data_IF_073885150126
#
_entry.id   IF_073885150126
#
_cell.length_a   1.000
_cell.length_b   1.000
_cell.length_c   1.000
_cell.angle_alpha   90.00
_cell.angle_beta   90.00
_cell.angle_gamma   90.00
#
_symmetry.space_group_name_H-M   'P 1'
#
loop_
_entity.id
_entity.type
_entity.pdbx_description
1 polymer ?
#
# COMPACT_ATOMS: atom_id res chain seq x y z
N UNK A 1 11.21 26.66 -41.68
CA UNK A 1 10.58 26.68 -39.97
C UNK A 1 10.47 25.81 -39.82
N UNK A 2 10.99 24.53 -38.90
CA UNK A 2 10.54 23.58 -38.49
C UNK A 2 10.01 23.99 -37.12
N UNK A 3 8.79 23.96 -37.06
CA UNK A 3 7.84 23.58 -35.84
C UNK A 3 8.21 22.21 -35.70
N UNK A 4 8.86 22.25 -34.54
CA UNK A 4 9.17 20.83 -33.77
C UNK A 4 7.99 20.83 -32.57
N UNK A 5 7.27 19.86 -32.88
CA UNK A 5 6.17 19.70 -31.62
C UNK A 5 6.80 18.75 -31.16
N UNK A 6 6.66 19.23 -30.12
CA UNK A 6 7.34 18.57 -28.91
C UNK A 6 6.25 17.55 -28.39
N UNK A 7 6.57 15.93 -28.89
CA UNK A 7 5.53 15.33 -28.56
C UNK A 7 5.21 15.48 -26.76
N UNK A 8 4.55 16.27 -26.17
CA UNK A 8 4.98 15.95 -24.91
C UNK A 8 4.29 14.34 -24.47
N UNK A 9 5.41 13.55 -23.84
CA UNK A 9 5.06 12.31 -23.68
C UNK A 9 3.45 12.80 -22.25
N UNK A 10 2.08 11.98 -22.53
CA UNK A 10 1.16 13.04 -22.04
C UNK A 10 0.88 11.26 -21.05
N UNK A 11 2.12 11.54 -20.18
CA UNK A 11 2.07 10.56 -18.79
C UNK A 11 1.27 10.36 -17.85
N UNK A 12 1.12 9.08 -17.50
CA UNK A 12 1.19 9.48 -15.66
C UNK A 12 2.53 9.21 -14.80
N UNK A 13 2.09 10.36 -13.74
CA UNK A 13 3.17 10.80 -13.31
C UNK A 13 3.28 10.39 -11.74
N UNK A 14 3.21 9.91 -10.64
CA UNK A 14 3.55 9.34 -9.50
C UNK A 14 4.69 10.16 -8.57
N UNK A 15 4.11 10.96 -7.66
CA UNK A 15 4.73 11.57 -6.85
C UNK A 15 4.45 11.14 -5.48
N UNK A 16 5.75 11.14 -4.65
CA UNK A 16 6.09 10.52 -2.97
C UNK A 16 6.42 11.68 -2.75
N UNK A 17 5.97 12.11 -1.21
CA UNK A 17 6.47 12.74 -0.37
C UNK A 17 7.09 12.14 0.99
N UNK A 18 7.83 11.41 1.62
CA UNK A 18 8.02 10.83 2.43
C UNK A 18 9.75 11.02 3.20
N UNK A 19 10.05 10.93 4.82
CA UNK A 19 11.13 10.74 5.20
C UNK A 19 10.92 9.59 6.06
N UNK A 20 10.47 8.57 5.55
CA UNK A 20 10.07 6.92 6.11
C UNK A 20 11.50 6.32 6.67
N UNK A 21 12.06 5.78 7.07
CA UNK A 21 11.75 5.36 8.35
C UNK A 21 11.60 6.26 9.41
N UNK A 22 11.86 7.71 9.31
CA UNK A 22 11.81 8.34 10.67
C UNK A 22 10.96 8.91 11.07
N UNK A 23 9.71 9.34 9.64
CA UNK A 23 8.30 9.48 9.71
C UNK A 23 7.28 8.75 8.86
N UNK A 24 6.32 8.51 10.01
CA UNK A 24 5.19 7.50 9.42
C UNK A 24 4.51 7.42 8.19
N UNK A 25 4.53 9.23 8.05
CA UNK A 25 3.37 10.22 7.04
C UNK A 25 3.83 9.87 6.27
N UNK A 26 3.51 9.72 5.04
CA UNK A 26 3.57 9.36 3.53
C UNK A 26 1.98 10.05 3.00
N UNK A 27 2.89 11.06 1.68
CA UNK A 27 1.63 11.78 0.87
C UNK A 27 2.23 11.05 -0.46
N UNK A 28 1.16 10.93 -1.00
CA UNK A 28 1.18 9.98 -2.27
C UNK A 28 0.25 10.67 -3.56
N UNK A 29 0.61 11.15 -4.81
CA UNK A 29 0.15 11.79 -5.79
C UNK A 29 -0.04 10.93 -6.96
N UNK A 30 -0.76 10.87 -8.06
CA UNK A 30 -0.76 9.75 -9.37
C UNK A 30 -1.63 11.19 -10.22
N UNK A 31 -0.85 12.07 -10.74
CA UNK A 31 -0.85 13.07 -11.79
C UNK A 31 -1.20 12.51 -13.27
N UNK A 32 -2.39 12.53 -13.78
CA UNK A 32 -2.51 12.56 -14.98
C UNK A 32 -2.61 13.78 -15.95
N UNK A 33 -1.48 14.41 -17.13
CA UNK A 33 -1.75 15.19 -17.83
C UNK A 33 -0.92 16.71 -16.97
N UNK A 34 -0.48 16.69 -15.62
CA UNK A 34 -0.24 17.59 -15.23
C UNK A 34 -1.60 17.76 -13.74
N UNK A 35 -2.42 17.28 -14.09
CA UNK A 35 -3.46 17.33 -13.08
C UNK A 35 -3.60 16.17 -12.12
N UNK A 36 -3.88 16.48 -11.03
CA UNK A 36 -3.80 15.58 -9.84
C UNK A 36 -5.31 14.88 -9.70
N UNK A 37 -5.13 13.43 -10.04
CA UNK A 37 -5.94 12.46 -10.42
C UNK A 37 -6.59 11.45 -9.29
N UNK A 38 -5.47 11.81 -8.15
CA UNK A 38 -5.79 11.11 -7.13
C UNK A 38 -4.69 11.72 -5.98
N UNK A 39 -4.97 11.48 -4.69
CA UNK A 39 -4.16 11.35 -3.88
C UNK A 39 -4.56 10.38 -2.35
N UNK A 40 -3.33 10.54 -1.38
CA UNK A 40 -3.84 9.76 -0.71
C UNK A 40 -2.85 9.92 0.33
N UNK A 41 -3.25 9.97 1.50
CA UNK A 41 -2.27 10.29 2.91
C UNK A 41 -2.61 8.90 3.74
N UNK A 42 -0.77 8.26 3.62
CA UNK A 42 -0.78 7.10 4.47
C UNK A 42 -0.09 7.38 5.73
N UNK A 43 -0.75 6.88 6.62
CA UNK A 43 0.49 6.69 7.99
C UNK A 43 0.71 5.57 8.10
N UNK A 44 1.87 4.59 8.16
CA UNK A 44 2.60 3.69 8.69
C UNK A 44 2.28 3.10 9.68
N UNK A 45 1.19 2.11 10.54
CA UNK A 45 1.06 1.46 11.50
C UNK A 45 2.57 0.94 12.55
N UNK A 46 2.50 -0.38 11.36
CA UNK A 46 4.07 -1.03 12.25
C UNK A 46 4.36 -1.97 10.61
N UNK A 47 5.67 -1.58 10.99
CA UNK A 47 6.21 -2.33 9.79
C UNK A 47 6.42 -3.63 9.86
N UNK A 48 6.36 -4.53 8.71
CA UNK A 48 7.03 -6.26 8.83
C UNK A 48 7.73 -5.76 7.22
N UNK A 49 8.34 -7.42 7.08
CA UNK A 49 9.17 -7.83 5.81
C UNK A 49 7.85 -8.01 5.10
N UNK A 50 7.44 -7.67 4.09
CA UNK A 50 6.66 -8.29 2.96
C UNK A 50 8.13 -8.75 2.10
N UNK A 51 7.28 -10.49 1.82
CA UNK A 51 8.18 -11.00 0.96
C UNK A 51 8.94 -10.29 -0.89
N UNK A 52 10.17 -10.22 -1.41
CA UNK A 52 10.54 -9.86 -2.33
C UNK A 52 9.47 -9.66 -3.54
N UNK A 53 8.81 -10.85 -3.70
CA UNK A 53 7.76 -10.76 -4.85
C UNK A 53 7.04 -11.55 -4.07
N UNK A 54 5.13 -10.96 -4.23
CA UNK A 54 3.86 -12.02 -4.20
C UNK A 54 4.34 -13.78 -4.87
N UNK A 55 5.47 -13.70 -4.07
CA UNK A 55 5.28 -15.57 -5.20
C UNK A 55 4.36 -15.90 -4.00
N UNK A 56 3.74 -17.10 -5.21
CA UNK A 56 3.01 -17.79 -4.62
C UNK A 56 3.98 -19.37 -4.08
N UNK A 57 4.42 -19.44 -3.37
CA UNK A 57 5.22 -20.80 -2.91
C UNK A 57 5.78 -20.59 -1.64
N UNK A 58 5.53 -21.62 -0.81
CA UNK A 58 5.67 -21.70 0.38
C UNK A 58 7.34 -21.92 0.73
N UNK A 59 8.13 -21.12 1.73
CA UNK A 59 9.28 -21.73 2.20
C UNK A 59 9.17 -20.80 3.82
N UNK A 60 9.23 -22.01 4.44
CA UNK A 60 9.57 -22.38 5.67
C UNK A 60 10.50 -20.87 6.57
N UNK A 61 9.50 -20.02 7.46
CA UNK A 61 10.13 -19.53 8.38
C UNK A 61 10.14 -18.14 7.67
N UNK A 62 9.28 -17.26 8.04
CA UNK A 62 9.49 -16.00 8.90
C UNK A 62 7.81 -15.20 9.05
N UNK A 63 7.30 -15.21 10.59
CA UNK A 63 6.25 -14.80 10.83
C UNK A 63 6.25 -13.02 10.92
N UNK A 64 6.10 -12.60 10.19
CA UNK A 64 5.58 -11.10 10.10
C UNK A 64 4.13 -10.56 9.85
N UNK A 65 3.57 -9.73 11.09
CA UNK A 65 2.50 -8.93 10.52
C UNK A 65 2.47 -8.06 9.74
N UNK A 66 2.07 -7.33 9.14
CA UNK A 66 1.89 -5.82 8.62
C UNK A 66 0.88 -5.10 8.36
N UNK A 67 0.52 -4.31 9.61
CA UNK A 67 -0.58 -3.21 9.24
C UNK A 67 -0.33 -1.94 8.75
N UNK A 68 -0.94 -1.27 7.30
CA UNK A 68 -1.04 -0.15 7.12
C UNK A 68 -2.05 0.06 6.26
N UNK A 69 -2.84 0.92 6.80
CA UNK A 69 -2.66 2.37 5.97
C UNK A 69 -4.49 2.77 6.85
N UNK A 70 -4.14 4.59 6.90
CA UNK A 70 -5.05 5.56 7.14
C UNK A 70 -5.83 6.06 5.80
N UNK A 71 -6.41 5.27 5.08
CA UNK A 71 -6.97 6.26 3.84
C UNK A 71 -7.30 7.88 4.50
N UNK A 72 -7.81 8.69 4.46
CA UNK A 72 -8.77 10.21 4.23
C UNK A 72 -8.40 10.33 3.06
N UNK A 73 -9.47 9.13 2.08
CA UNK A 73 -9.90 9.95 0.96
C UNK A 73 -10.87 10.99 0.91
N UNK A 74 -11.07 12.14 0.32
CA UNK A 74 -12.00 13.25 0.67
C UNK A 74 -11.84 14.06 1.99
N UNK A 75 -10.62 15.49 1.49
CA UNK A 75 -11.15 16.32 2.55
C UNK A 75 -12.54 16.90 3.09
N UNK A 76 -13.44 16.28 2.72
CA UNK A 76 -14.94 16.86 3.25
C UNK A 76 -15.53 15.34 3.87
N UNK A 77 -15.01 14.13 4.00
CA UNK A 77 -15.12 13.05 4.89
C UNK A 77 -13.74 12.34 4.79
N UNK A 78 -13.92 12.74 6.64
CA UNK A 78 -12.57 11.77 6.80
C UNK A 78 -12.95 10.40 6.94
N UNK A 79 -12.98 9.26 6.54
CA UNK A 79 -13.60 7.59 7.31
C UNK A 79 -11.89 7.47 7.91
N UNK A 80 -12.26 7.00 8.62
CA UNK A 80 -10.81 6.05 9.15
C UNK A 80 -11.34 4.40 9.09
N UNK A 81 -9.81 4.68 7.91
CA UNK A 81 -10.50 2.86 7.34
C UNK A 81 -8.56 1.80 7.43
N UNK A 82 -8.78 1.08 8.20
CA UNK A 82 -7.17 0.57 8.20
C UNK A 82 -6.86 -0.31 7.25
N UNK A 83 -6.07 -0.60 6.63
CA UNK A 83 -5.93 -1.83 5.76
C UNK A 83 -4.65 -2.59 6.32
N UNK A 84 -5.04 -3.55 6.56
CA UNK A 84 -3.36 -4.93 6.79
C UNK A 84 -3.01 -5.84 5.79
N UNK A 85 -2.06 -6.14 5.90
CA UNK A 85 -1.89 -7.62 5.49
C UNK A 85 -0.96 -8.67 6.32
N UNK A 86 -1.82 -9.40 7.01
CA UNK A 86 -1.21 -10.49 7.69
C UNK A 86 -0.60 -12.12 6.77
N UNK A 87 -0.01 -12.69 7.83
CA UNK A 87 0.41 -13.96 6.73
C UNK A 87 -0.03 -15.30 7.54
N UNK A 88 -0.92 -15.56 7.33
CA UNK A 88 -1.11 -17.54 7.78
C UNK A 88 -0.64 -18.32 7.11
N UNK A 89 -0.07 -19.02 7.68
CA UNK A 89 0.49 -20.22 7.11
C UNK A 89 1.45 -20.27 5.42
N UNK A 90 1.94 -18.72 6.10
CA UNK A 90 2.20 -17.99 4.40
C UNK A 90 1.54 -17.85 3.55
N UNK A 91 0.49 -17.67 3.67
CA UNK A 91 -0.27 -17.07 2.96
C UNK A 91 -0.98 -15.64 3.28
N UNK A 92 -0.91 -14.85 2.35
CA UNK A 92 -1.20 -13.27 2.85
C UNK A 92 -2.72 -13.52 2.52
N UNK A 93 -3.76 -12.30 4.37
CA UNK A 93 -4.43 -11.84 4.07
C UNK A 93 -4.54 -10.41 4.09
N UNK A 94 -5.45 -10.03 3.05
CA UNK A 94 -5.72 -9.07 2.72
C UNK A 94 -6.43 -8.55 3.91
N UNK A 95 -6.53 -7.83 5.01
CA UNK A 95 -7.65 -7.33 5.60
C UNK A 95 -7.94 -5.67 5.86
N UNK A 96 -9.23 -5.34 5.91
CA UNK A 96 -10.04 -4.35 5.95
C UNK A 96 -10.54 -3.74 7.14
N UNK A 97 -9.97 -2.84 8.05
CA UNK A 97 -10.94 -2.81 8.99
C UNK A 97 -11.58 -1.46 8.92
N UNK A 98 -13.31 -1.55 9.55
CA UNK A 98 -13.76 0.32 9.47
C UNK A 98 -14.79 -0.15 10.35
N UNK A 99 -15.29 1.08 10.25
CA UNK A 99 -16.50 1.70 11.71
C UNK A 99 -14.99 2.49 12.54
N UNK A 100 -15.77 3.44 13.94
CA UNK A 100 -15.82 3.74 14.86
C UNK A 100 -14.88 2.72 15.85
N UNK A 101 -13.56 2.65 15.97
CA UNK A 101 -12.85 1.92 16.95
C UNK A 101 -12.73 0.59 16.00
N UNK A 102 -12.78 0.51 14.55
CA UNK A 102 -12.59 -0.92 13.99
C UNK A 102 -12.93 -2.18 14.12
N UNK A 103 -14.58 -2.54 14.46
CA UNK A 103 -15.17 -3.14 14.86
C UNK A 103 -15.30 -4.42 13.39
N UNK A 104 -15.96 -3.45 12.34
CA UNK A 104 -15.72 -4.61 11.41
C UNK A 104 -14.85 -4.71 10.46
N UNK A 105 -14.63 -5.80 9.93
CA UNK A 105 -13.46 -6.74 9.29
C UNK A 105 -13.79 -7.29 8.62
N UNK A 106 -13.09 -6.58 7.36
CA UNK A 106 -13.12 -7.87 5.82
C UNK A 106 -11.78 -8.13 5.27
N UNK A 107 -12.06 -9.49 5.19
CA UNK A 107 -11.00 -10.13 4.53
C UNK A 107 -10.30 -10.99 3.50
N UNK A 108 -9.79 -11.30 2.85
CA UNK A 108 -9.64 -11.82 1.67
C UNK A 108 -8.04 -12.27 1.39
N UNK A 109 -7.68 -13.88 1.01
CA UNK A 109 -6.69 -14.33 0.68
C UNK A 109 -6.59 -14.53 -1.03
N UNK A 110 -7.52 -13.85 -1.32
CA UNK A 110 -6.99 -13.98 -3.17
C UNK A 110 -6.50 -12.87 -3.73
N UNK A 111 -6.71 -11.57 -2.86
CA UNK A 111 -5.62 -10.46 -3.85
C UNK A 111 -6.17 -9.13 -2.69
N UNK A 112 -5.74 -7.81 -2.98
CA UNK A 112 -5.80 -6.58 -2.21
C UNK A 112 -7.27 -6.38 -2.86
N UNK A 113 -6.99 -6.50 -3.96
CA UNK A 113 -8.02 -5.50 -5.18
C UNK A 113 -9.68 -6.71 -4.79
N UNK A 114 -9.88 -7.82 -4.40
CA UNK A 114 -10.80 -8.68 -3.84
C UNK A 114 -11.40 -8.29 -2.70
N UNK A 115 -10.44 -7.98 -1.41
CA UNK A 115 -10.55 -7.18 0.04
C UNK A 115 -11.74 -5.95 -0.68
N UNK A 116 -10.90 -5.15 -1.61
CA UNK A 116 -11.57 -3.67 -1.52
C UNK A 116 -12.82 -4.18 -2.34
N UNK A 117 -13.03 -5.07 -3.31
CA UNK A 117 -14.34 -4.90 -3.98
C UNK A 117 -15.48 -5.84 -2.90
N UNK A 118 -15.32 -6.52 -2.15
CA UNK A 118 -16.07 -7.23 -1.20
C UNK A 118 -16.54 -5.77 -0.13
N UNK A 119 -15.34 -5.14 0.34
CA UNK A 119 -15.70 -3.55 1.49
C UNK A 119 -16.70 -2.66 0.31
N UNK A 120 -16.62 -2.46 -0.78
CA UNK A 120 -17.04 -1.48 -1.19
C UNK A 120 -18.90 -2.06 -1.92
N UNK A 121 -18.86 -3.35 -2.01
CA UNK A 121 -20.11 -4.32 -2.05
C UNK A 121 -20.91 -4.34 -0.26
N UNK A 122 -19.47 -4.59 0.95
CA UNK A 122 -20.51 -4.76 2.09
C UNK A 122 -21.01 -2.67 2.15
N UNK A 123 -21.06 -1.61 1.48
CA UNK A 123 -21.16 -0.30 1.79
C UNK A 123 -22.31 0.29 0.72
N UNK A 124 -22.02 -0.98 -0.75
CA UNK A 124 -22.97 -0.55 -1.59
C UNK A 124 -22.88 -1.17 -2.32
N UNK A 125 -24.15 -2.43 -2.43
CA UNK A 125 -24.15 -3.55 -3.20
C UNK A 125 -23.85 -3.57 -4.90
N UNK A 126 -24.43 -2.86 -5.08
CA UNK A 126 -24.26 -2.47 -6.56
C UNK A 126 -23.35 -1.88 -7.37
N UNK A 127 -21.94 -1.74 -6.84
CA UNK A 127 -21.12 -0.27 -7.52
C UNK A 127 -20.25 -1.53 -7.66
N UNK A 128 -19.20 -1.31 -9.05
CA UNK A 128 -18.02 -1.78 -9.66
C UNK A 128 -17.07 -0.39 -8.54
N UNK A 129 -15.99 -1.35 -8.76
CA UNK A 129 -14.80 -0.57 -7.92
C UNK A 129 -14.24 -0.17 -8.78
N UNK A 130 -14.14 1.29 -8.04
CA UNK A 130 -12.71 2.13 -8.49
C UNK A 130 -12.04 2.63 -7.98
N UNK A 131 -11.72 1.70 -6.74
CA UNK A 131 -10.21 1.72 -5.54
C UNK A 131 -9.20 0.67 -5.78
N UNK A 132 -7.87 0.95 -6.33
CA UNK A 132 -7.33 0.35 -6.61
C UNK A 132 -6.64 -0.56 -5.05
N UNK A 133 -6.74 -1.68 -5.19
CA UNK A 133 -5.88 -2.49 -4.13
C UNK A 133 -5.00 -2.14 -3.70
N UNK A 134 -3.74 -2.22 -4.63
CA UNK A 134 -2.50 -1.83 -4.57
C UNK A 134 -2.36 -0.83 -3.85
N UNK A 135 -2.64 0.12 -4.13
CA UNK A 135 -3.06 1.58 -4.28
C UNK A 135 -3.23 2.02 -2.72
N UNK A 136 -4.80 1.59 -2.40
CA UNK A 136 -5.37 1.30 -0.39
C UNK A 136 -4.02 0.50 -0.06
N UNK A 137 -3.69 -0.68 -0.48
CA UNK A 137 -2.62 -1.09 0.44
C UNK A 137 -1.16 -0.64 0.38
N UNK A 138 -0.82 0.29 -0.39
CA UNK A 138 0.53 1.15 -0.14
C UNK A 138 1.56 0.52 -0.67
N UNK A 139 1.43 -0.62 -1.27
CA UNK A 139 2.37 -1.92 -1.98
C UNK A 139 3.32 -0.99 -3.34
N UNK A 140 2.65 -0.04 -3.69
CA UNK A 140 3.34 0.95 -4.75
C UNK A 140 4.22 2.23 -3.54
N UNK A 141 4.46 2.18 -2.85
CA UNK A 141 4.94 3.22 -1.85
C UNK A 141 6.47 3.04 -1.73
N UNK A 142 7.77 3.66 -2.62
CA UNK A 142 8.42 3.49 -2.56
C UNK A 142 9.36 3.69 -1.49
N UNK A 143 9.32 4.47 -0.32
CA UNK A 143 10.08 4.84 0.83
C UNK A 143 10.23 3.82 1.45
N UNK A 144 8.38 3.09 1.73
CA UNK A 144 8.81 1.23 2.60
C UNK A 144 9.44 0.80 1.55
N UNK A 145 9.42 0.11 0.48
CA UNK A 145 9.83 -0.82 -0.22
C UNK A 145 11.67 -0.63 0.06
N UNK A 146 11.99 0.61 -0.62
CA UNK A 146 13.56 1.13 0.80
C UNK A 146 13.71 0.90 1.71
N UNK A 147 13.06 1.06 2.58
CA UNK A 147 13.32 0.71 4.58
C UNK A 147 12.63 -0.75 4.44
N UNK A 148 12.17 -1.09 3.60
CA UNK A 148 12.40 -2.55 3.85
C UNK A 148 13.72 -3.38 2.82
N UNK A 149 14.20 -2.76 2.16
CA UNK A 149 15.34 -3.32 0.97
C UNK A 149 16.69 -3.32 2.17
N UNK A 150 16.67 -2.18 2.66
CA UNK A 150 17.56 -2.12 3.95
C UNK A 150 17.82 -2.89 4.89
N UNK A 151 16.93 -2.76 5.45
CA UNK A 151 16.77 -4.05 6.50
C UNK A 151 17.39 -5.64 6.67
N UNK A 152 16.47 -5.86 5.33
CA UNK A 152 17.42 -7.19 5.22
C UNK A 152 18.79 -7.33 4.25
N UNK A 153 19.35 -6.56 4.20
CA UNK A 153 20.54 -5.82 3.70
C UNK A 153 21.07 -5.84 5.53
N UNK A 154 20.74 -4.92 6.06
CA UNK A 154 21.53 -5.05 7.68
C UNK A 154 21.76 -6.60 8.56
N UNK A 155 21.26 -7.48 8.04
CA UNK A 155 20.92 -8.66 8.45
C UNK A 155 21.74 -9.81 7.99
N UNK A 156 22.75 -9.48 6.99
CA UNK A 156 23.31 -10.18 5.98
C UNK A 156 24.77 -9.96 6.59
N UNK A 157 25.21 -8.78 7.49
CA UNK A 157 26.21 -8.47 7.85
C UNK A 157 26.51 -9.13 9.55
N UNK A 158 26.90 -10.49 9.69
CA UNK A 158 27.39 -11.11 10.90
C UNK A 158 29.04 -10.62 11.03
N UNK A 159 29.44 -9.53 12.27
CA UNK A 159 30.71 -9.50 12.18
C UNK A 159 31.51 -10.97 12.48
N UNK A 160 32.53 -11.49 11.61
CA UNK A 160 33.20 -12.59 11.86
C UNK A 160 33.75 -12.14 13.47
N UNK A 161 33.13 -13.15 14.13
CA UNK A 161 34.09 -13.57 15.36
C UNK A 161 36.01 -14.26 15.36
N UNK A 162 36.14 -13.62 15.58
CA UNK A 162 37.80 -13.22 16.01
C UNK A 162 38.59 -14.80 16.76
#
# INVERSE_FOLDING_TARGET
MDSDTENVEYGVQIKETSTYPLNNNILYWEHINQKTKRSFSYVIIKKGIYPDKIVIRPSNKQKERTETLQDTSNIRKKRQICYEIDYIDEIPQFCIRYSPNFQYIISSTKSPSNAVLIYERTLKPRTKTTLSGPLVFGLQLESVQKACKLKRRGNLIKPADN
#
